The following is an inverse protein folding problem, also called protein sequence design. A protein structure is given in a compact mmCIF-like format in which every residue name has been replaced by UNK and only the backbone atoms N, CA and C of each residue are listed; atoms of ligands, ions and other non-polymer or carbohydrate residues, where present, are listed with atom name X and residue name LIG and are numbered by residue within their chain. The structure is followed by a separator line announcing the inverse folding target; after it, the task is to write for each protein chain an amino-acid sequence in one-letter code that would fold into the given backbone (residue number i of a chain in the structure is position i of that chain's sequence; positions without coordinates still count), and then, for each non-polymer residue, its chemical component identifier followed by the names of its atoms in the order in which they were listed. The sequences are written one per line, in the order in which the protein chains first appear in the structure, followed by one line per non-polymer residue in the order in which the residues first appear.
data_IF_772626872375
#
_entry.id   IF_772626872375
#
_cell.length_a   1.000
_cell.length_b   1.000
_cell.length_c   1.000
_cell.angle_alpha   90.00
_cell.angle_beta   90.00
_cell.angle_gamma   90.00
#
_symmetry.space_group_name_H-M   'P 1'
#
loop_
_entity.id
_entity.type
_entity.pdbx_description
1 polymer ?
#
# COMPACT_ATOMS: atom_id res chain seq x y z
N UNK A 1 20.95 -3.10 35.73
CA UNK A 1 19.98 -2.02 35.48
C UNK A 1 18.58 -2.68 34.83
N UNK A 2 17.62 -1.70 35.34
CA UNK A 2 16.03 -1.94 34.45
C UNK A 2 16.21 -1.34 33.23
N UNK A 3 16.14 -2.01 32.21
CA UNK A 3 15.44 -1.57 30.70
C UNK A 3 14.28 -1.04 30.29
N UNK A 4 13.85 0.23 30.40
CA UNK A 4 12.76 1.02 30.36
C UNK A 4 12.34 0.74 28.83
N UNK A 5 11.43 0.06 28.57
CA UNK A 5 11.05 0.09 27.12
C UNK A 5 10.30 1.18 26.36
N UNK A 6 10.44 2.28 26.13
CA UNK A 6 9.41 3.41 25.60
C UNK A 6 8.34 2.33 24.47
N UNK A 7 7.24 2.45 24.73
CA UNK A 7 6.17 1.73 23.82
C UNK A 7 5.10 2.36 23.25
N UNK A 8 5.52 3.81 23.63
CA UNK A 8 5.14 4.41 21.75
C UNK A 8 5.77 4.85 20.70
N UNK A 9 5.33 4.34 19.39
CA UNK A 9 5.50 4.78 18.49
C UNK A 9 4.76 6.38 17.33
N UNK A 10 5.83 7.26 16.76
CA UNK A 10 5.00 8.34 16.56
C UNK A 10 5.71 8.39 15.09
N UNK A 11 5.82 7.47 14.48
CA UNK A 11 6.00 7.47 13.06
C UNK A 11 5.27 6.65 12.00
N UNK A 12 4.91 5.59 12.05
CA UNK A 12 4.77 4.59 11.09
C UNK A 12 2.91 5.35 11.40
N UNK A 13 2.71 4.81 9.90
CA UNK A 13 1.25 4.55 9.80
C UNK A 13 0.53 3.31 10.50
N UNK A 14 -0.75 3.78 11.33
CA UNK A 14 -1.25 2.23 12.12
C UNK A 14 -1.17 0.91 11.21
N UNK A 15 -1.53 0.96 10.09
CA UNK A 15 -1.53 -0.27 9.24
C UNK A 15 -0.05 -0.74 8.84
N UNK A 16 1.06 0.10 8.73
CA UNK A 16 2.53 -0.34 8.77
C UNK A 16 2.72 -0.95 10.08
N UNK A 17 2.67 0.19 10.87
CA UNK A 17 3.09 -0.51 12.77
C UNK A 17 2.54 -1.95 12.45
N UNK A 18 1.33 -2.28 12.29
CA UNK A 18 0.30 -3.64 13.03
C UNK A 18 1.19 -4.66 13.03
N UNK A 19 2.10 -4.63 11.69
CA UNK A 19 2.54 -6.25 12.00
C UNK A 19 3.75 -6.09 13.14
N UNK A 20 4.86 -4.80 12.55
CA UNK A 20 6.05 -5.55 13.73
C UNK A 20 5.56 -5.19 14.95
N UNK A 21 4.59 -4.27 15.13
CA UNK A 21 3.69 -4.55 16.89
C UNK A 21 3.60 -5.59 17.58
N UNK A 22 3.23 -6.49 16.56
CA UNK A 22 2.72 -7.98 17.12
C UNK A 22 3.46 -9.01 16.84
N UNK A 23 4.83 -9.23 15.90
CA UNK A 23 5.45 -9.90 15.80
C UNK A 23 6.91 -9.85 16.58
N UNK A 24 7.97 -8.62 16.73
CA UNK A 24 8.91 -8.00 17.05
C UNK A 24 8.72 -7.39 18.54
N UNK A 25 7.71 -6.66 19.00
CA UNK A 25 7.25 -6.04 20.28
C UNK A 25 6.00 -7.01 21.25
N UNK A 26 5.52 -8.21 20.80
CA UNK A 26 4.76 -9.03 20.98
C UNK A 26 3.76 -8.11 21.97
N UNK A 27 2.95 -6.60 20.71
CA UNK A 27 1.87 -6.07 21.23
C UNK A 27 2.40 -4.92 22.18
N UNK A 28 3.71 -4.78 23.04
CA UNK A 28 3.70 -3.58 23.87
C UNK A 28 3.79 -2.30 23.05
N UNK A 29 3.98 -2.33 21.72
CA UNK A 29 4.33 -0.90 21.35
C UNK A 29 3.15 -0.70 20.46
N UNK A 30 2.50 0.47 21.10
CA UNK A 30 1.36 1.16 20.75
C UNK A 30 1.92 2.45 19.78
N UNK A 31 0.69 2.70 19.08
CA UNK A 31 0.76 3.99 18.26
C UNK A 31 0.36 5.23 19.24
N UNK A 32 1.58 5.55 19.10
CA UNK A 32 1.01 7.43 19.62
C UNK A 32 0.27 8.20 18.96
N UNK A 33 -0.82 9.18 19.98
CA UNK A 33 -1.65 9.66 18.87
C UNK A 33 -1.58 10.97 18.08
N UNK A 34 -0.32 10.85 17.50
CA UNK A 34 0.03 11.84 16.02
C UNK A 34 -0.31 11.05 15.23
N UNK A 35 0.07 9.44 14.89
CA UNK A 35 -0.34 8.59 14.04
C UNK A 35 -1.32 8.36 13.72
N UNK A 36 -2.40 8.60 14.75
CA UNK A 36 -3.86 8.51 14.48
C UNK A 36 -4.53 9.29 14.16
N UNK A 37 -4.27 10.66 14.18
CA UNK A 37 -4.89 11.37 13.58
C UNK A 37 -5.02 11.25 11.96
N UNK A 38 -6.40 12.32 11.59
CA UNK A 38 -6.53 12.02 10.10
C UNK A 38 -5.48 12.69 9.27
N UNK A 39 -4.88 13.88 9.96
CA UNK A 39 -4.29 14.75 9.15
C UNK A 39 -2.37 13.85 8.89
N UNK A 40 -2.93 13.16 9.56
CA UNK A 40 -0.89 12.67 9.71
C UNK A 40 -0.92 11.65 8.49
N UNK A 41 0.07 12.34 7.46
CA UNK A 41 0.41 12.43 5.64
C UNK A 41 -0.84 12.06 5.08
N UNK A 42 -2.27 13.06 5.34
CA UNK A 42 -2.96 12.82 4.88
C UNK A 42 -3.12 12.58 3.22
N UNK A 43 -2.27 14.29 3.31
CA UNK A 43 -2.32 14.51 1.72
C UNK A 43 -1.69 13.90 0.71
N UNK A 44 -0.51 12.99 1.30
CA UNK A 44 -0.03 12.27 0.62
C UNK A 44 -1.20 10.09 0.35
N UNK A 45 -1.41 10.61 1.48
CA UNK A 45 -2.33 9.10 1.43
C UNK A 45 -3.38 9.23 0.37
N UNK A 46 -4.65 10.75 0.61
CA UNK A 46 -5.56 10.44 0.19
C UNK A 46 -5.05 10.93 -1.64
N UNK A 47 -4.10 11.35 -2.10
CA UNK A 47 -3.84 11.58 -3.27
C UNK A 47 -3.57 10.32 -3.58
N UNK A 48 -2.78 8.98 -3.30
CA UNK A 48 -2.46 7.75 -3.78
C UNK A 48 -3.75 7.38 -3.69
N UNK A 49 -4.12 6.67 -2.59
CA UNK A 49 -5.54 5.61 -2.06
C UNK A 49 -7.00 6.54 -3.04
N UNK A 50 -6.77 7.38 -3.78
CA UNK A 50 -8.20 8.39 -4.00
C UNK A 50 -8.15 7.40 -5.79
N UNK A 51 -6.90 7.40 -6.40
CA UNK A 51 -6.67 7.55 -7.65
C UNK A 51 -6.54 5.41 -7.37
N UNK A 52 -5.89 5.54 -6.98
CA UNK A 52 -5.41 3.76 -6.57
C UNK A 52 -5.39 3.07 -6.09
N UNK A 53 -6.90 2.50 -5.41
CA UNK A 53 -8.07 1.50 -4.59
C UNK A 53 -6.82 0.11 -4.29
N UNK A 54 -5.98 0.10 -4.94
CA UNK A 54 -5.30 -1.36 -4.43
C UNK A 54 -3.76 -1.24 -4.14
N UNK A 55 -3.66 0.44 -3.59
CA UNK A 55 -2.28 0.88 -2.63
C UNK A 55 -3.01 1.28 -1.42
N UNK A 56 -2.16 0.47 -0.29
CA UNK A 56 -2.81 0.63 0.95
C UNK A 56 -1.27 1.17 1.63
N UNK A 57 -1.15 2.05 2.69
CA UNK A 57 -0.04 2.37 3.58
C UNK A 57 0.79 1.47 3.69
N UNK A 58 0.04 0.23 3.72
CA UNK A 58 1.21 -1.20 3.44
C UNK A 58 0.36 -1.88 2.59
N UNK A 59 1.59 -2.38 1.90
CA UNK A 59 1.17 -3.32 0.68
C UNK A 59 2.20 -4.00 0.23
N UNK A 60 1.87 -5.13 -0.69
CA UNK A 60 2.80 -6.55 -0.52
C UNK A 60 2.61 -6.29 -2.02
N UNK A 61 3.47 -6.65 -2.79
CA UNK A 61 3.70 -6.19 -4.27
C UNK A 61 4.05 -7.66 -4.70
N UNK A 62 3.04 -8.76 -4.70
CA UNK A 62 3.36 -10.25 -5.48
C UNK A 62 3.94 -10.23 -7.06
N UNK A 63 5.31 -10.19 -7.08
CA UNK A 63 5.98 -10.17 -8.30
C UNK A 63 6.60 -11.55 -8.47
N UNK A 64 5.83 -11.90 -9.43
CA UNK A 64 6.08 -13.30 -10.45
C UNK A 64 7.76 -13.61 -11.11
N UNK A 65 8.29 -12.75 -10.20
CA UNK A 65 10.25 -12.59 -10.89
C UNK A 65 10.90 -13.46 -10.66
N UNK A 66 12.48 -13.50 -10.81
CA UNK A 66 13.84 -14.81 -10.51
C UNK A 66 14.85 -14.03 -10.32
N UNK A 67 15.47 -14.32 -9.17
CA UNK A 67 16.90 -13.44 -8.81
C UNK A 67 17.83 -14.24 -9.62
N UNK A 68 18.92 -13.54 -9.94
CA UNK A 68 20.07 -13.18 -10.49
C UNK A 68 21.14 -13.35 -9.79
N UNK A 69 22.25 -14.37 -10.14
CA UNK A 69 23.13 -14.25 -9.12
C UNK A 69 24.55 -13.72 -9.55
N UNK A 70 25.12 -12.77 -9.03
CA UNK A 70 26.36 -12.25 -9.62
C UNK A 70 27.56 -12.45 -8.64
N UNK A 71 28.63 -13.27 -8.68
CA UNK A 71 29.55 -13.64 -8.01
C UNK A 71 28.93 -13.85 -6.55
N UNK A 72 29.15 -13.22 -5.27
CA UNK A 72 28.35 -13.44 -4.37
C UNK A 72 27.49 -13.27 -3.65
N UNK A 73 26.69 -12.50 -4.22
CA UNK A 73 25.52 -11.46 -4.12
C UNK A 73 24.23 -12.06 -4.97
N UNK A 74 23.03 -11.18 -4.56
CA UNK A 74 21.78 -11.80 -5.26
C UNK A 74 21.13 -10.20 -5.54
N UNK A 75 20.44 -10.56 -7.19
CA UNK A 75 19.79 -9.26 -7.60
C UNK A 75 18.75 -10.05 -8.21
N UNK A 76 17.61 -9.09 -8.69
CA UNK A 76 16.34 -9.33 -9.30
C UNK A 76 16.03 -7.38 -10.34
N UNK A 77 16.24 -8.23 -11.25
CA UNK A 77 16.67 -6.87 -12.61
C UNK A 77 15.07 -7.06 -12.62
N UNK A 78 14.00 -7.94 -12.01
CA UNK A 78 12.41 -7.13 -12.89
C UNK A 78 12.32 -6.62 -11.35
N UNK A 79 12.48 -6.83 -10.28
CA UNK A 79 12.29 -5.92 -8.83
C UNK A 79 12.32 -4.68 -8.96
N UNK A 80 13.94 -5.06 -9.60
CA UNK A 80 14.55 -3.36 -9.53
C UNK A 80 13.63 -2.46 -10.83
N UNK A 81 13.32 -3.18 -11.77
CA UNK A 81 12.44 -2.42 -12.87
C UNK A 81 11.02 -1.83 -12.26
N UNK A 82 10.17 -2.98 -11.41
CA UNK A 82 8.94 -2.42 -10.43
C UNK A 82 9.37 -1.56 -9.50
N UNK A 83 10.49 -1.37 -8.72
CA UNK A 83 10.73 -0.05 -8.03
C UNK A 83 10.74 0.74 -8.89
N UNK A 84 11.36 1.13 -9.94
CA UNK A 84 11.52 2.58 -10.51
C UNK A 84 10.37 2.63 -10.80
N UNK A 85 9.45 1.76 -11.43
CA UNK A 85 8.38 1.95 -12.41
C UNK A 85 6.87 2.46 -11.50
N UNK A 86 7.05 1.91 -10.19
CA UNK A 86 6.08 2.15 -9.12
C UNK A 86 6.28 3.92 -8.05
N UNK A 87 7.93 4.01 -7.98
CA UNK A 87 8.32 5.61 -8.02
C UNK A 87 7.95 6.47 -8.89
N UNK A 88 8.17 6.23 -10.09
CA UNK A 88 7.72 7.17 -11.24
C UNK A 88 5.88 7.59 -11.41
N UNK A 89 4.88 5.75 -11.31
CA UNK A 89 3.50 6.26 -11.32
C UNK A 89 3.45 7.09 -9.76
N UNK A 90 4.23 6.75 -8.93
CA UNK A 90 3.43 7.58 -7.26
C UNK A 90 3.72 9.38 -7.57
N UNK A 91 5.04 9.31 -8.53
CA UNK A 91 5.62 10.87 -8.75
C UNK A 91 4.28 11.17 -9.45
N UNK A 92 3.67 10.78 -10.37
CA UNK A 92 2.62 10.93 -11.11
C UNK A 92 1.10 11.20 -10.42
N UNK A 93 0.83 10.13 -9.76
CA UNK A 93 -0.21 10.47 -9.23
C UNK A 93 -0.35 11.10 -7.83
N UNK A 94 0.91 11.62 -7.29
CA UNK A 94 0.94 12.53 -6.37
C UNK A 94 0.70 13.77 -6.31
N UNK A 95 0.77 14.35 -8.04
CA UNK A 95 1.34 15.97 -8.57
C UNK A 95 2.44 16.26 -8.06
N UNK A 96 3.50 15.33 -8.07
CA UNK A 96 4.70 15.39 -7.45
C UNK A 96 5.59 15.05 -6.26
N UNK A 97 6.54 13.99 -6.02
CA UNK A 97 7.02 13.95 -4.92
C UNK A 97 8.31 15.01 -5.01
N UNK A 98 8.23 16.30 -4.32
CA UNK A 98 9.20 16.95 -5.05
C UNK A 98 10.34 17.81 -3.82
N UNK A 99 10.88 16.41 -3.40
CA UNK A 99 11.91 16.55 -2.29
C UNK A 99 12.33 15.63 -1.92
N UNK A 100 13.66 14.87 -1.81
CA UNK A 100 14.88 14.42 -1.59
C UNK A 100 14.49 13.37 0.18
N UNK A 101 13.58 13.73 0.64
CA UNK A 101 13.28 13.40 2.11
C UNK A 101 11.83 12.69 2.08
N UNK A 102 11.15 11.65 0.09
CA UNK A 102 9.96 11.44 0.77
C UNK A 102 10.22 9.80 0.19
N UNK A 103 11.38 9.79 -0.39
CA UNK A 103 11.40 8.01 -1.26
C UNK A 103 12.79 7.30 -0.87
N UNK A 104 12.55 6.13 0.28
CA UNK A 104 13.79 5.54 -0.12
C UNK A 104 13.46 4.24 -0.15
N UNK A 105 14.34 3.66 -1.38
CA UNK A 105 14.73 2.22 -1.90
C UNK A 105 15.82 1.41 -1.19
N UNK A 106 15.02 0.15 -0.48
CA UNK A 106 15.75 -0.25 0.33
C UNK A 106 15.80 -1.99 0.17
N UNK A 107 16.66 -2.58 0.39
CA UNK A 107 17.25 -4.23 -0.08
C UNK A 107 18.07 -4.72 0.62
N UNK A 108 17.92 -6.17 1.29
CA UNK A 108 19.20 -6.47 1.83
C UNK A 108 20.58 -7.44 0.74
N UNK A 109 20.33 -7.25 -0.22
CA UNK A 109 21.51 -6.99 -1.22
C UNK A 109 22.22 -5.68 -1.86
N UNK A 110 23.36 -6.12 -1.23
CA UNK A 110 24.59 -4.29 -1.84
C UNK A 110 24.03 -4.94 -3.46
N UNK A 111 24.13 -6.11 -4.63
CA UNK A 111 24.18 -6.17 -5.79
C UNK A 111 23.19 -5.76 -6.06
N UNK A 112 21.70 -5.87 -5.53
CA UNK A 112 20.45 -5.87 -6.05
C UNK A 112 20.45 -3.97 -5.78
N UNK A 113 21.20 -2.91 -4.66
CA UNK A 113 21.08 -1.55 -4.49
C UNK A 113 21.99 -0.79 -5.37
N UNK A 114 23.36 -1.64 -6.14
CA UNK A 114 23.79 -0.96 -7.28
C UNK A 114 22.75 -1.04 -8.53
N UNK A 115 21.96 -2.25 -8.73
CA UNK A 115 21.38 -2.50 -10.09
C UNK A 115 20.42 -1.27 -9.76
N UNK A 116 19.67 -1.23 -8.49
CA UNK A 116 18.56 0.16 -8.42
C UNK A 116 19.37 1.57 -8.33
N UNK A 117 20.20 1.57 -7.93
CA UNK A 117 20.94 2.73 -8.11
C UNK A 117 21.53 3.28 -10.02
N UNK A 118 21.69 2.20 -10.74
CA UNK A 118 21.97 2.37 -11.92
C UNK A 118 20.27 2.44 -12.70
N UNK A 119 19.36 2.23 -12.30
CA UNK A 119 18.34 2.33 -13.08
C UNK A 119 17.64 4.00 -12.78
N UNK A 120 17.52 3.81 -11.55
CA UNK A 120 17.31 5.61 -11.21
C UNK A 120 18.15 6.07 -11.42
N UNK A 121 19.75 5.94 -11.69
CA UNK A 121 20.11 7.03 -12.26
C UNK A 121 19.72 7.72 -14.32
N UNK A 122 19.40 6.05 -14.42
CA UNK A 122 19.23 6.08 -15.74
C UNK A 122 17.71 6.78 -16.32
N UNK A 123 16.76 6.84 -15.15
CA UNK A 123 15.55 7.68 -15.42
C UNK A 123 15.42 8.67 -14.63
N UNK A 124 16.42 9.21 -13.43
CA UNK A 124 16.10 10.65 -12.98
C UNK A 124 17.81 11.51 -13.30
N UNK A 125 18.90 10.87 -14.08
CA UNK A 125 19.94 11.42 -14.30
C UNK A 125 21.10 11.20 -13.00
N UNK A 126 22.09 11.76 -13.34
CA UNK A 126 23.36 11.39 -12.00
C UNK A 126 22.59 12.21 -10.64
N UNK A 127 22.00 13.28 -10.43
CA UNK A 127 21.84 13.80 -9.37
C UNK A 127 20.17 13.34 -8.83
N UNK A 128 19.97 11.48 -9.01
CA UNK A 128 18.74 10.94 -8.81
C UNK A 128 18.61 10.93 -7.54
N UNK A 129 19.62 11.06 -6.65
CA UNK A 129 20.14 11.01 -5.28
C UNK A 129 19.53 11.87 -4.18
N UNK A 130 18.81 13.34 -5.25
CA UNK A 130 18.45 14.19 -4.60
C UNK A 130 16.89 14.07 -4.95
N UNK A 131 16.22 12.76 -5.49
CA UNK A 131 15.15 12.49 -5.45
C UNK A 131 14.37 11.32 -4.46
N UNK A 132 15.45 9.92 -4.59
CA UNK A 132 15.32 8.88 -3.97
C UNK A 132 16.80 8.44 -3.37
N UNK A 133 16.35 7.75 -1.95
CA UNK A 133 17.58 7.24 -1.60
C UNK A 133 17.73 5.50 -2.00
N UNK A 134 18.94 4.97 -2.17
CA UNK A 134 19.07 3.65 -2.53
C UNK A 134 20.11 2.82 -1.75
N UNK A 135 19.61 2.06 -0.49
CA UNK A 135 20.18 1.76 0.39
C UNK A 135 20.12 0.48 0.55
N UNK A 136 21.62 -0.18 1.40
CA UNK A 136 20.94 -1.45 1.70
C UNK A 136 20.23 -1.70 3.26
N UNK A 137 19.83 -2.72 3.82
CA UNK A 137 18.71 -2.70 5.22
C UNK A 137 19.96 -2.22 6.20
N UNK A 138 21.20 -2.38 6.25
CA UNK A 138 21.99 -2.20 7.04
C UNK A 138 22.51 -0.70 7.19
N UNK A 139 22.64 -0.50 5.76
CA UNK A 139 22.86 1.47 5.16
C UNK A 139 22.12 2.05 5.81
N UNK A 140 20.49 1.61 5.81
CA UNK A 140 19.78 2.31 6.27
C UNK A 140 19.22 2.37 7.69
N UNK A 141 20.04 2.01 8.57
CA UNK A 141 19.80 1.55 9.72
C UNK A 141 19.87 3.59 10.78
N UNK A 142 18.74 3.31 11.50
CA UNK A 142 18.43 4.77 11.91
C UNK A 142 17.96 5.95 11.54
N UNK A 143 17.63 5.66 9.97
CA UNK A 143 17.14 6.65 9.05
C UNK A 143 15.51 6.35 8.61
N UNK A 144 14.64 6.48 8.14
CA UNK A 144 13.55 6.72 7.82
C UNK A 144 12.69 7.57 6.62
N UNK A 145 11.90 7.43 5.65
CA UNK A 145 11.24 8.14 4.72
C UNK A 145 9.74 8.01 4.31
N UNK A 146 9.16 8.86 3.81
CA UNK A 146 7.57 9.07 3.92
C UNK A 146 7.16 7.47 3.18
N UNK A 147 7.39 7.35 1.80
CA UNK A 147 7.41 6.11 1.28
C UNK A 147 8.77 4.86 1.38
N UNK A 148 8.96 4.16 1.70
CA UNK A 148 9.93 3.00 1.23
C UNK A 148 9.25 2.04 0.81
N UNK A 149 10.07 1.88 -0.45
CA UNK A 149 9.74 0.12 -1.23
C UNK A 149 11.03 -0.36 -0.90
N UNK A 150 10.72 -1.59 -0.29
CA UNK A 150 11.04 -2.65 -0.11
C UNK A 150 11.73 -3.64 -1.01
N UNK A 151 12.82 -4.19 -1.40
CA UNK A 151 12.94 -5.11 -2.77
C UNK A 151 13.57 -6.49 -2.16
N UNK A 152 12.82 -7.30 -1.74
CA UNK A 152 13.15 -8.49 -1.12
C UNK A 152 13.65 -9.19 -1.96
N UNK A 153 14.30 -9.50 -3.53
CA UNK A 153 15.34 -9.83 -4.19
C UNK A 153 14.71 -11.55 -4.70
N UNK A 154 14.84 -12.47 -3.62
CA UNK A 154 14.19 -14.11 -3.15
C UNK A 154 13.55 -14.71 -4.08
N UNK A 155 13.93 -15.34 -4.87
CA UNK A 155 12.53 -15.80 -6.16
C UNK A 155 12.72 -17.51 -5.83
N UNK A 156 13.73 -18.12 -5.41
CA UNK A 156 14.53 -19.46 -5.55
C UNK A 156 14.29 -20.09 -4.65
N UNK A 157 12.51 -20.02 -4.19
CA UNK A 157 11.62 -21.14 -3.47
C UNK A 157 12.94 -21.90 -2.39
N UNK A 158 12.96 -23.10 -2.06
CA UNK A 158 13.57 -24.05 -0.94
C UNK A 158 14.98 -23.82 -0.44
N UNK A 159 15.23 -23.26 -1.41
CA UNK A 159 17.02 -22.93 -1.23
C UNK A 159 17.64 -21.78 0.01
N UNK A 160 16.37 -21.84 1.01
CA UNK A 160 17.00 -20.99 1.56
C UNK A 160 16.64 -19.48 1.53
N UNK A 161 16.50 -18.77 2.49
CA UNK A 161 15.68 -16.97 2.47
C UNK A 161 17.40 -16.04 2.05
N UNK A 162 18.37 -17.17 3.06
CA UNK A 162 19.77 -16.25 2.98
C UNK A 162 19.60 -15.01 4.13
N UNK A 163 20.22 -13.63 3.49
CA UNK A 163 20.08 -12.41 4.37
C UNK A 163 18.80 -12.28 4.88
N UNK A 164 17.40 -12.56 4.42
CA UNK A 164 16.05 -12.12 4.76
C UNK A 164 15.72 -13.18 5.96
N UNK A 165 16.79 -14.39 6.55
CA UNK A 165 16.20 -15.28 7.60
C UNK A 165 16.27 -14.12 8.69
N UNK A 166 16.89 -13.29 8.59
CA UNK A 166 17.53 -12.38 9.86
C UNK A 166 16.48 -11.23 10.34
N UNK A 167 15.45 -12.19 11.58
CA UNK A 167 14.34 -10.94 11.89
C UNK A 167 14.58 -9.74 12.86
N UNK A 168 15.82 -8.91 12.82
CA UNK A 168 15.99 -7.93 13.37
C UNK A 168 16.23 -7.54 12.12
N UNK A 169 16.96 -7.75 10.73
CA UNK A 169 17.17 -6.63 10.03
C UNK A 169 15.27 -6.90 8.90
N UNK A 170 14.60 -7.32 9.19
CA UNK A 170 13.26 -7.62 8.71
C UNK A 170 12.55 -6.23 9.61
N UNK A 171 12.77 -6.06 10.78
CA UNK A 171 11.86 -5.20 11.69
C UNK A 171 12.78 -3.73 11.15
N UNK A 172 13.90 -3.67 11.13
CA UNK A 172 14.83 -2.59 10.63
C UNK A 172 13.78 -2.04 9.14
N UNK A 173 14.06 -3.08 8.68
CA UNK A 173 13.16 -2.77 6.98
C UNK A 173 12.19 -2.35 6.84
N UNK A 174 11.07 -3.01 7.60
CA UNK A 174 9.70 -2.75 7.41
C UNK A 174 9.42 -1.36 8.72
N UNK A 175 10.19 -0.61 9.34
CA UNK A 175 9.74 0.08 10.71
C UNK A 175 10.57 1.48 9.80
N UNK A 176 11.05 1.58 8.43
CA UNK A 176 11.86 3.17 8.28
C UNK A 176 10.53 3.40 7.88
N UNK A 177 9.42 3.14 7.12
CA UNK A 177 8.48 3.86 6.47
C UNK A 177 7.77 4.82 7.27
N UNK A 178 7.18 5.97 6.95
CA UNK A 178 6.17 6.94 8.05
C UNK A 178 5.04 7.15 7.18
N UNK A 179 4.46 6.59 5.95
CA UNK A 179 3.23 6.74 4.99
C UNK A 179 2.69 5.95 4.14
N UNK A 180 3.75 5.14 3.59
CA UNK A 180 3.75 4.13 2.37
C UNK A 180 4.84 2.96 2.86
N UNK A 181 4.56 1.62 3.02
CA UNK A 181 5.57 0.49 2.52
C UNK A 181 5.14 -0.51 1.68
N UNK A 182 5.69 -0.45 1.13
CA UNK A 182 5.62 -0.95 -0.50
C UNK A 182 6.80 -2.31 -0.43
N UNK A 183 6.29 -3.40 -0.30
CA UNK A 183 6.92 -4.42 0.17
C UNK A 183 7.00 -5.54 -1.61
N UNK A 184 8.38 -5.50 -2.43
CA UNK A 184 8.16 -6.43 -3.38
C UNK A 184 9.05 -7.27 -3.39
N UNK A 185 7.83 -8.48 -3.45
CA UNK A 185 8.63 -10.01 -3.14
C UNK A 185 7.83 -10.88 -3.97
N UNK A 186 8.34 -12.06 -4.02
CA UNK A 186 7.83 -13.16 -4.61
C UNK A 186 7.31 -14.21 -3.75
N UNK A 187 6.39 -13.62 -3.38
CA UNK A 187 5.33 -14.55 -2.32
C UNK A 187 5.85 -15.48 -1.97
N UNK A 188 5.39 -16.79 -3.00
CA UNK A 188 5.57 -17.96 -2.94
C UNK A 188 7.16 -18.72 -2.29
N UNK A 189 8.16 -17.71 -2.85
CA UNK A 189 9.49 -17.87 -2.24
C UNK A 189 9.77 -17.33 -0.88
N UNK A 190 9.12 -16.18 -0.53
CA UNK A 190 9.72 -15.48 0.72
C UNK A 190 8.60 -16.53 2.09
N UNK A 191 7.52 -17.03 1.49
CA UNK A 191 6.69 -18.10 2.68
C UNK A 191 7.63 -19.07 3.07
N UNK A 192 8.58 -19.55 3.06
CA UNK A 192 9.28 -20.60 3.36
C UNK A 192 10.18 -20.39 5.01
N UNK A 193 10.51 -18.98 4.62
CA UNK A 193 10.43 -18.31 6.44
C UNK A 193 9.11 -17.97 7.16
N UNK A 194 8.84 -18.80 8.46
CA UNK A 194 8.23 -18.31 9.08
C UNK A 194 7.29 -17.11 9.19
N UNK A 195 8.40 -16.24 9.80
CA UNK A 195 8.45 -14.24 10.07
C UNK A 195 7.99 -14.04 8.36
N UNK A 196 8.53 -14.24 7.74
CA UNK A 196 8.05 -13.48 6.18
C UNK A 196 6.60 -14.01 6.04
N UNK A 197 6.14 -15.70 5.96
CA UNK A 197 4.90 -16.38 5.99
C UNK A 197 3.79 -15.40 6.95
N UNK A 198 4.27 -14.81 7.93
CA UNK A 198 3.18 -14.67 8.58
C UNK A 198 3.30 -13.06 7.82
N UNK A 199 3.94 -12.29 7.59
CA UNK A 199 3.85 -11.05 6.89
C UNK A 199 2.89 -11.07 5.76
N UNK A 200 3.13 -12.21 5.16
CA UNK A 200 1.98 -12.31 3.99
C UNK A 200 1.15 -12.84 4.63
N UNK A 201 0.80 -13.73 5.02
CA UNK A 201 -1.00 -13.93 5.59
C UNK A 201 -1.42 -12.67 6.92
N UNK A 202 -0.88 -11.82 7.24
CA UNK A 202 -1.10 -10.93 7.86
C UNK A 202 -1.79 -9.84 6.46
N UNK A 203 -0.95 -9.55 5.61
CA UNK A 203 -0.96 -8.94 4.56
C UNK A 203 -2.05 -9.24 3.60
N UNK A 204 -2.13 -10.77 3.39
CA UNK A 204 -3.26 -11.39 2.74
C UNK A 204 -5.05 -11.08 3.73
N UNK A 205 -4.95 -10.89 4.90
CA UNK A 205 -5.81 -11.16 6.20
C UNK A 205 -6.55 -9.40 5.97
N UNK A 206 -5.68 -8.51 5.77
CA UNK A 206 -5.80 -7.04 5.26
C UNK A 206 -5.98 -6.07 4.07
N UNK A 207 -6.46 -7.86 3.45
CA UNK A 207 -6.48 -7.21 1.66
C UNK A 207 -5.29 -6.32 1.41
N UNK A 208 -4.15 -6.15 2.01
CA UNK A 208 -2.62 -5.78 1.33
C UNK A 208 -1.89 -6.21 0.22
N UNK A 209 -2.23 -7.51 -0.04
CA UNK A 209 -1.61 -8.24 -1.55
C UNK A 209 -2.12 -7.69 -2.40
N UNK A 210 -0.87 -7.50 -3.68
CA UNK A 210 -1.61 -7.05 -5.17
C UNK A 210 -0.84 -7.77 -5.65
N UNK A 211 -1.45 -8.54 -6.62
CA UNK A 211 -0.28 -9.33 -7.51
C UNK A 211 -0.06 -8.41 -8.97
N UNK A 212 1.48 -8.35 -8.83
CA UNK A 212 1.59 -7.20 -10.00
C UNK A 212 2.06 -7.90 -11.28
N UNK A 213 0.51 -7.40 -12.61
CA UNK A 213 0.65 -8.08 -13.93
C UNK A 213 1.66 -7.34 -14.65
N UNK A 214 2.62 -8.54 -15.33
CA UNK A 214 3.79 -8.20 -16.29
C UNK A 214 3.14 -8.53 -17.66
N UNK A 215 2.99 -7.37 -18.40
CA UNK A 215 2.26 -7.20 -19.92
C UNK A 215 3.43 -8.30 -20.76
N UNK A 216 5.18 -7.78 -20.69
CA UNK A 216 5.53 -8.38 -21.61
C UNK A 216 6.91 -8.77 -20.90
N UNK A 217 7.27 -10.13 -21.06
CA UNK A 217 8.91 -10.34 -20.22
C UNK A 217 9.92 -10.23 -21.33
N UNK A 218 10.31 -9.29 -21.44
CA UNK A 218 11.52 -8.67 -22.21
C UNK A 218 11.35 -9.67 -23.58
N UNK A 219 11.27 -8.79 -25.03
CA UNK A 219 11.63 -9.08 -26.37
C UNK A 219 12.34 -8.07 -26.47
N UNK A 220 14.23 -7.59 -26.22
CA UNK A 220 15.08 -6.28 -27.19
C UNK A 220 14.78 -5.12 -25.73
N UNK A 221 15.67 -4.44 -25.61
CA UNK A 221 15.97 -2.95 -24.74
C UNK A 221 15.70 -3.48 -23.65
N UNK A 222 15.46 -4.93 -22.71
CA UNK A 222 16.24 -5.22 -21.51
C UNK A 222 15.58 -3.93 -20.51
N UNK A 223 14.03 -4.08 -20.14
CA UNK A 223 13.02 -3.18 -19.50
C UNK A 223 12.23 -4.21 -19.48
N UNK A 224 11.65 -4.57 -17.70
CA UNK A 224 10.20 -5.46 -17.92
C UNK A 224 8.95 -4.37 -18.38
N UNK A 225 7.86 -4.76 -18.82
CA UNK A 225 6.72 -3.77 -18.66
C UNK A 225 5.45 -4.21 -18.04
N UNK A 226 4.78 -3.72 -16.79
CA UNK A 226 4.14 -3.81 -16.06
C UNK A 226 2.72 -2.79 -16.53
N UNK A 227 1.51 -3.61 -16.31
CA UNK A 227 0.58 -2.96 -16.26
C UNK A 227 0.37 -1.87 -15.71
N UNK A 228 -0.80 -0.77 -16.13
CA UNK A 228 -0.76 0.93 -15.54
C UNK A 228 -1.16 0.36 -14.03
N UNK A 229 -0.24 1.06 -12.66
CA UNK A 229 -0.29 1.05 -11.40
C UNK A 229 -2.25 1.07 -11.05
N UNK A 230 -2.94 2.00 -11.68
CA UNK A 230 -4.25 2.29 -11.73
C UNK A 230 -5.38 1.13 -12.25
N UNK A 231 -4.96 -0.17 -12.87
CA UNK A 231 -5.76 -1.27 -13.01
C UNK A 231 -5.06 -2.48 -11.99
N UNK A 232 -4.19 -2.06 -11.09
CA UNK A 232 -3.83 -2.92 -10.33
C UNK A 232 -5.10 -3.57 -9.54
N UNK A 233 -5.06 -4.73 -8.81
CA UNK A 233 -5.99 -5.19 -7.46
C UNK A 233 -5.28 -6.09 -7.08
N UNK A 234 -6.01 -6.06 -5.94
CA UNK A 234 -5.70 -6.66 -4.33
C UNK A 234 -5.88 -8.48 -4.67
N UNK A 235 -5.43 -9.21 -4.26
CA UNK A 235 -5.86 -10.50 -4.43
C UNK A 235 -6.99 -10.58 -3.49
N UNK A 236 -8.24 -11.87 -4.29
CA UNK A 236 -9.48 -11.70 -3.76
C UNK A 236 -10.30 -10.68 -4.41
N UNK A 237 -9.71 -9.14 -4.81
CA UNK A 237 -10.97 -8.41 -5.57
C UNK A 237 -11.88 -8.98 -6.58
N UNK A 238 -13.68 -8.50 -6.19
CA UNK A 238 -13.88 -9.41 -7.32
C UNK A 238 -13.36 -8.98 -9.32
N UNK A 239 -13.66 -9.53 -10.25
CA UNK A 239 -13.36 -9.18 -11.41
C UNK A 239 -14.61 -8.28 -11.75
N UNK A 240 -13.79 -7.31 -11.91
CA UNK A 240 -14.51 -6.06 -13.35
C UNK A 240 -15.01 -6.78 -14.09
N UNK A 241 -16.64 -6.66 -13.85
CA UNK A 241 -18.26 -6.84 -15.06
C UNK A 241 -17.49 -6.28 -16.05
N UNK A 242 -17.08 -6.94 -17.36
CA UNK A 242 -16.90 -6.16 -18.39
C UNK A 242 -18.34 -5.40 -18.84
N UNK A 243 -18.12 -3.98 -19.43
CA UNK A 243 -19.09 -3.57 -19.99
C UNK A 243 -19.57 -4.51 -20.80
N UNK A 244 -21.04 -4.38 -20.76
CA UNK A 244 -21.90 -5.48 -21.84
C UNK A 244 -21.11 -4.82 -23.05
N UNK A 245 -20.48 -6.04 -24.22
CA UNK A 245 -20.27 -5.96 -25.71
C UNK A 245 -21.16 -4.68 -26.25
N UNK A 246 -20.66 -3.44 -26.75
CA UNK A 246 -21.22 -2.18 -27.25
C UNK A 246 -21.82 -2.68 -28.66
N UNK A 247 -23.02 -2.46 -29.16
CA UNK A 247 -23.07 -2.76 -30.08
C UNK A 247 -22.45 -2.28 -31.47
N UNK A 248 -22.06 -3.33 -32.02
CA UNK A 248 -21.29 -2.66 -33.49
C UNK A 248 -21.86 -1.32 -34.21
N UNK A 249 -20.88 -0.32 -33.99
CA UNK A 249 -20.39 0.89 -34.02
C UNK A 249 -21.26 0.67 -35.82
N UNK A 250 -22.56 1.32 -35.97
CA UNK A 250 -22.59 1.41 -37.34
C UNK A 250 -21.72 2.66 -38.23
N UNK A 251 -21.04 2.36 -39.19
CA UNK A 251 -20.23 3.18 -39.69
C UNK A 251 -21.36 4.41 -40.04
N UNK A 252 -20.82 5.85 -40.18
CA UNK A 252 -21.53 6.80 -40.69
C UNK A 252 -21.93 6.64 -42.29
N UNK A 253 -22.82 6.63 -43.23
CA UNK A 253 -23.18 6.78 -44.49
C UNK A 253 -21.77 7.53 -45.22
N UNK A 254 -21.03 7.52 -46.29
CA UNK A 254 -19.90 8.34 -47.10
C UNK A 254 -20.56 9.45 -47.06
N UNK A 255 -19.73 10.68 -46.42
CA UNK A 255 -20.38 11.51 -47.14
C UNK A 255 -19.89 12.41 -48.22
N UNK A 256 -21.06 12.89 -48.89
CA UNK A 256 -21.27 12.99 -50.49
C UNK A 256 -21.40 11.78 -51.78
N UNK A 257 -22.29 10.63 -51.24
CA UNK A 257 -22.88 9.83 -51.92
C UNK A 257 -24.17 10.54 -52.32
N UNK A 258 -24.49 10.01 -53.64
CA UNK A 258 -25.77 10.48 -53.97
C UNK A 258 -27.09 9.97 -53.18
N UNK A 259 -28.13 10.28 -53.32
CA UNK A 259 -29.39 10.01 -52.75
C UNK A 259 -29.33 8.61 -52.62
N UNK A 260 -29.75 8.10 -53.87
CA UNK A 260 -29.84 6.57 -54.70
C UNK A 260 -29.18 5.74 -53.56
N UNK A 261 -27.72 6.07 -53.31
CA UNK A 261 -26.61 5.69 -53.22
C UNK A 261 -26.78 5.36 -51.33
N UNK A 262 -27.21 6.25 -50.33
CA UNK A 262 -27.82 6.38 -49.08
C UNK A 262 -29.06 5.34 -48.99
N UNK A 263 -29.68 5.29 -49.98
CA UNK A 263 -30.96 4.59 -49.93
C UNK A 263 -30.74 3.06 -50.13
N UNK A 264 -29.95 2.66 -50.61
CA UNK A 264 -28.75 1.38 -51.06
C UNK A 264 -28.60 0.77 -49.37
N UNK A 265 -27.99 1.95 -49.17
CA UNK A 265 -27.04 1.48 -47.37
C UNK A 265 -28.42 1.21 -46.90
N UNK A 266 -29.37 1.88 -46.10
CA UNK A 266 -30.37 1.62 -45.81
C UNK A 266 -30.94 0.09 -46.34
N UNK A 267 -31.03 -0.17 -47.22
CA UNK A 267 -31.96 -1.12 -47.53
C UNK A 267 -30.83 -1.85 -47.57
N UNK A 268 -29.93 -2.44 -47.56
CA UNK A 268 -28.80 -3.60 -46.93
C UNK A 268 -28.74 -3.49 -45.44
N UNK A 269 -28.89 -2.91 -44.76
CA UNK A 269 -28.57 -3.12 -43.46
C UNK A 269 -29.68 -3.09 -42.60
N UNK A 270 -31.16 -3.26 -43.25
CA UNK A 270 -32.20 -4.16 -42.77
C UNK A 270 -32.18 -5.66 -43.20
N UNK A 271 -31.81 -6.09 -44.01
CA UNK A 271 -31.59 -7.57 -44.11
C UNK A 271 -31.12 -8.45 -43.22
N UNK A 272 -30.19 -8.36 -42.35
CA UNK A 272 -29.32 -9.26 -41.03
C UNK A 272 -29.95 -9.23 -39.86
N UNK A 273 -31.84 -10.00 -39.66
CA UNK A 273 -31.76 -10.35 -38.15
C UNK A 273 -33.02 -10.94 -38.66
N UNK A 274 -33.58 -11.56 -38.91
CA UNK A 274 -34.71 -12.62 -39.16
C UNK A 274 -34.12 -13.89 -37.45
N UNK A 275 -34.68 -13.00 -36.73
CA UNK A 275 -35.46 -14.59 -35.29
C UNK A 275 -35.50 -13.62 -33.87
N UNK A 276 -36.18 -13.06 -33.70
CA UNK A 276 -36.99 -12.42 -32.34
C UNK A 276 -38.29 -11.97 -32.52
N UNK A 277 -39.23 -12.57 -31.62
CA UNK A 277 -40.80 -11.88 -31.85
C UNK A 277 -40.68 -10.79 -31.35
N UNK A 278 -42.42 -9.83 -32.15
CA UNK A 278 -42.00 -8.86 -31.44
C UNK A 278 -42.86 -8.58 -29.77
N UNK A 279 -42.39 -7.69 -29.07
CA UNK A 279 -43.29 -7.75 -27.65
C UNK A 279 -44.20 -6.71 -28.37
N UNK A 280 -45.33 -6.37 -27.16
CA UNK A 280 -46.84 -5.70 -28.00
C UNK A 280 -46.71 -4.34 -27.39
N UNK A 281 -47.40 -3.58 -28.24
CA UNK A 281 -47.09 -1.82 -27.98
C UNK A 281 -48.27 -1.55 -26.68
N UNK A 282 -47.31 -0.85 -26.33
CA UNK A 282 -47.78 0.09 -25.07
C UNK A 282 -48.14 1.02 -25.24
N UNK A 283 -49.43 1.91 -24.58
CA UNK A 283 -50.09 3.05 -24.85
C UNK A 283 -49.34 4.18 -24.44
N UNK A 284 -49.62 5.06 -25.46
CA UNK A 284 -49.10 6.67 -24.94
C UNK A 284 -49.45 7.46 -23.74
N UNK A 285 -48.53 7.35 -22.71
CA UNK A 285 -49.15 8.73 -21.74
C UNK A 285 -48.57 10.06 -22.09
N UNK A 286 -49.19 11.16 -21.44
CA UNK A 286 -48.93 12.35 -21.83
C UNK A 286 -48.21 12.81 -20.68
N UNK A 287 -46.67 14.52 -21.17
CA UNK A 287 -45.86 14.22 -20.36
C UNK A 287 -46.19 14.96 -18.82
N UNK A 288 -45.29 14.47 -18.04
CA UNK A 288 -45.93 14.61 -16.32
C UNK A 288 -45.87 16.27 -16.19
N UNK A 289 -46.73 16.47 -15.38
CA UNK A 289 -46.57 17.73 -14.63
C UNK A 289 -45.53 18.51 -13.46
N UNK A 290 -45.05 19.03 -13.49
CA UNK A 290 -43.96 19.97 -12.23
C UNK A 290 -44.35 19.62 -10.78
N UNK A 291 -44.06 19.11 -9.75
CA UNK A 291 -44.50 19.49 -8.68
C UNK A 291 -43.58 20.92 -7.81
N UNK A 292 -44.98 21.30 -7.12
CA UNK A 292 -44.50 22.21 -6.53
C UNK A 292 -43.73 22.21 -5.14
N UNK A 293 -43.04 23.43 -4.94
CA UNK A 293 -42.07 23.43 -3.29
C UNK A 293 -42.58 23.29 -1.94
N UNK A 294 -42.28 22.41 -1.38
CA UNK A 294 -42.29 22.09 0.06
C UNK A 294 -42.35 23.97 0.70
N UNK A 295 -43.70 23.38 1.85
CA UNK A 295 -43.53 24.27 2.82
C UNK A 295 -42.74 24.47 4.23
N UNK A 296 -42.40 25.76 4.03
CA UNK A 296 -41.88 26.47 5.54
C UNK A 296 -41.87 25.64 7.08
N UNK A 297 -40.87 25.14 7.61
CA UNK A 297 -40.98 25.03 9.21
C UNK A 297 -41.60 26.02 9.95
N UNK A 298 -42.73 25.95 11.02
CA UNK A 298 -42.14 27.36 12.60
C UNK A 298 -40.89 26.97 13.22
N UNK A 299 -40.45 28.00 13.54
CA UNK A 299 -39.60 28.44 14.71
C UNK A 299 -40.29 27.77 15.81
N UNK A 300 -39.23 27.22 16.77
CA UNK A 300 -39.45 26.85 17.78
C UNK A 300 -38.44 27.68 18.62
N UNK A 301 -38.84 28.70 19.85
CA UNK A 301 -37.72 29.03 20.68
C UNK A 301 -37.73 28.54 21.82
N UNK A 302 -36.26 29.22 22.33
CA UNK A 302 -35.68 28.75 23.68
C UNK A 302 -36.92 29.00 25.24
N UNK A 303 -36.14 28.13 25.52
CA UNK A 303 -36.47 27.98 27.17
C UNK A 303 -35.41 26.35 27.73
N UNK A 304 -34.32 26.32 28.32
CA UNK A 304 -34.31 26.94 29.50
C UNK A 304 -33.96 25.61 30.84
N UNK A 305 -33.34 25.08 30.88
CA UNK A 305 -32.81 24.35 32.28
C UNK A 305 -33.19 24.63 33.28
N UNK A 306 -33.27 23.91 34.47
CA UNK A 306 -32.51 23.86 35.59
C UNK A 306 -31.49 22.60 36.08
N UNK A 307 -30.91 22.83 36.95
CA UNK A 307 -30.17 21.69 37.57
C UNK A 307 -30.93 21.76 38.91
N UNK A 308 -30.56 20.08 39.28
CA UNK A 308 -30.84 19.39 40.57
C UNK A 308 -30.36 18.27 41.00
N UNK A 309 -28.97 18.78 41.95
CA UNK A 309 -28.26 17.61 42.66
C UNK A 309 -29.23 16.69 43.57
N UNK A 310 -28.37 15.30 43.92
CA UNK A 310 -28.60 14.86 45.54
C UNK A 310 -29.46 13.25 44.74
N UNK A 311 -28.56 11.99 45.13
CA UNK A 311 -29.30 11.20 45.88
C UNK A 311 -27.79 10.09 46.34
N UNK A 312 -27.50 10.36 47.40
CA UNK A 312 -26.94 9.28 48.34
C UNK A 312 -27.40 7.21 48.27
N UNK A 313 -26.85 6.87 48.44
CA UNK A 313 -27.13 5.13 48.04
C UNK A 313 -25.49 3.96 47.83
N UNK A 314 -25.48 3.84 49.02
CA UNK A 314 -24.37 2.96 49.38
C UNK A 314 -24.70 1.35 48.80
N UNK A 315 -23.55 0.78 48.04
CA UNK A 315 -23.59 -0.91 48.28
C UNK A 315 -22.08 -1.34 47.99
N UNK A 316 -22.10 -1.94 49.13
CA UNK A 316 -20.44 -2.29 48.86
C UNK A 316 -20.58 -4.04 48.61
N UNK A 317 -19.83 -4.56 47.57
CA UNK A 317 -19.46 -6.23 47.65
C UNK A 317 -18.11 -5.84 46.91
N UNK A 318 -17.04 -7.25 47.53
CA UNK A 318 -15.81 -7.03 47.53
C UNK A 318 -15.48 -8.21 46.24
N UNK A 319 -14.55 -8.41 45.77
CA UNK A 319 -14.42 -9.39 44.17
C UNK A 319 -14.23 -10.86 45.04
N UNK A 320 -14.63 -11.29 43.39
CA UNK A 320 -14.38 -12.72 43.07
C UNK A 320 -13.12 -13.08 43.09
N UNK A 321 -12.01 -14.30 43.66
CA UNK A 321 -10.83 -14.33 42.98
C UNK A 321 -10.94 -15.76 42.15
N UNK A 322 -9.90 -16.09 41.03
CA UNK A 322 -9.90 -16.66 40.16
C UNK A 322 -8.62 -17.83 40.25
N UNK A 323 -8.89 -18.86 39.94
CA UNK A 323 -7.87 -20.08 40.58
C UNK A 323 -6.78 -20.31 39.46
N UNK A 324 -5.91 -20.85 39.86
CA UNK A 324 -4.52 -20.72 39.67
C UNK A 324 -3.83 -21.05 38.42
N UNK A 325 -2.74 -20.72 37.61
CA UNK A 325 -2.44 -20.95 36.57
C UNK A 325 -1.17 -21.89 36.82
N UNK A 326 -0.91 -23.05 36.13
CA UNK A 326 0.17 -23.41 36.40
C UNK A 326 1.24 -23.22 35.34
N UNK A 327 2.51 -23.02 35.90
CA UNK A 327 3.84 -23.04 34.78
C UNK A 327 4.19 -24.20 34.51
N UNK A 328 5.25 -24.13 33.34
CA UNK A 328 6.62 -25.30 33.31
C UNK A 328 7.57 -24.08 32.74
N UNK A 329 8.79 -24.49 33.74
CA UNK A 329 10.36 -24.99 33.84
C UNK A 329 11.08 -23.69 33.19
N UNK A 330 11.53 -22.66 33.60
CA UNK A 330 12.61 -22.31 32.63
C UNK A 330 13.80 -22.81 32.52
N UNK A 331 14.41 -23.08 31.11
CA UNK A 331 16.10 -23.56 31.15
C UNK A 331 16.54 -22.46 30.39
N UNK A 332 17.75 -21.88 31.11
CA UNK A 332 18.70 -20.98 31.19
C UNK A 332 19.72 -21.26 30.38
N UNK A 333 20.18 -20.18 29.33
CA UNK A 333 21.31 -19.73 28.72
C UNK A 333 21.45 -18.12 28.20
N UNK A 334 22.10 -17.37 28.92
CA UNK A 334 22.09 -16.12 28.93
C UNK A 334 23.81 -15.73 28.61
N UNK A 335 23.70 -14.94 27.26
CA UNK A 335 24.58 -14.51 26.86
C UNK A 335 24.25 -12.90 26.57
N UNK A 336 24.59 -11.39 27.27
CA UNK A 336 24.04 -10.35 27.41
C UNK A 336 24.36 -9.55 26.27
N UNK A 337 22.29 -8.86 26.57
CA UNK A 337 22.26 -7.61 25.59
C UNK A 337 23.64 -6.27 26.06
N UNK A 338 23.71 -5.78 24.78
CA UNK A 338 24.43 -4.37 25.05
C UNK A 338 23.47 -3.49 23.84
N UNK A 339 22.91 -2.21 25.15
CA UNK A 339 22.01 -1.07 24.68
C UNK A 339 22.14 -0.74 23.06
N UNK A 340 20.86 0.30 22.76
CA UNK A 340 20.69 1.11 21.67
C UNK A 340 20.93 2.49 21.79
N UNK A 341 21.28 3.09 20.72
CA UNK A 341 20.55 4.31 20.03
C UNK A 341 20.18 5.59 21.31
N UNK A 342 20.99 6.79 20.85
CA UNK A 342 20.57 7.92 22.03
C UNK A 342 20.83 9.11 20.70
N UNK A 343 20.32 9.78 21.18
CA UNK A 343 19.36 11.18 20.06
C UNK A 343 20.00 12.19 20.51
N UNK A 344 20.90 13.22 19.91
CA UNK A 344 22.20 14.05 20.52
C UNK A 344 20.77 15.71 20.56
N UNK A 345 20.88 16.08 21.72
CA UNK A 345 20.42 16.97 21.60
C UNK A 345 21.35 18.22 21.59
N UNK A 346 20.92 19.62 20.70
CA UNK A 346 22.01 20.29 20.68
C UNK A 346 22.34 21.11 21.69
N UNK A 347 23.72 21.57 22.27
CA UNK A 347 24.39 22.75 23.09
C UNK A 347 25.17 23.19 22.81
N UNK A 348 25.02 24.84 22.67
CA UNK A 348 25.58 25.71 22.52
C UNK A 348 26.63 25.79 23.05
N UNK A 349 28.11 26.10 22.62
CA UNK A 349 29.24 26.54 23.33
C UNK A 349 29.75 28.15 22.74
N UNK A 350 29.72 29.25 23.91
CA UNK A 350 30.08 30.49 24.47
C UNK A 350 31.75 29.95 24.70
N UNK A 351 32.94 30.58 24.11
CA UNK A 351 33.94 30.64 24.47
C UNK A 351 34.54 31.65 25.80
N UNK A 352 35.55 31.28 26.38
CA UNK A 352 36.09 32.32 27.07
C UNK A 352 37.79 32.61 26.87
N UNK A 353 38.25 33.21 27.51
CA UNK A 353 39.15 34.48 27.44
C UNK A 353 39.92 33.84 26.29
#
# INVERSE_FOLDING_TARGET
EEVYMLNEQYRMHPKISHFPRHIFYKGALKDGPNVKKPDYGHSLIAAITSKVEALQPFTVLDLDSKEERGGTSLANSTEADLAVYLYESLKEISNGLSATSRVAVITPYSQQANVLRRKFSALLGENYTKFVEVNTVDAFQGREAKIVIFSAVRAAGSRGIGFLSDVRRMNVALTRAKNFLFVIARCQSIKVNPYWKDLVDHATETNAVVRVPILQKKFKKGKTQFAPVREWRRVGDPPKQQPPPQPPRQSPPPQGASFKDQLKFFQQSSVTNNSVPSPPLQPSYPPASVPPPPPSQPNFQNTGMPNQNNFFGQNSQAPVQPPPQQQPFYSTNSVPLSNPMALVGHNVSVPPP
#
